data_IF_963664377572
#
_entry.id   IF_963664377572
#
_cell.length_a   1.000
_cell.length_b   1.000
_cell.length_c   1.000
_cell.angle_alpha   90.00
_cell.angle_beta   90.00
_cell.angle_gamma   90.00
#
_symmetry.space_group_name_H-M   'P 1'
#
loop_
_entity.id
_entity.type
_entity.pdbx_description
1 polymer ?
#
# COMPACT_ATOMS: atom_id res chain seq x y z
N UNK A 1 -1.05 4.80 11.37
CA UNK A 1 0.53 4.42 10.85
C UNK A 1 1.27 5.04 11.20
N UNK A 2 1.08 6.40 12.79
CA UNK A 2 1.71 6.89 12.99
C UNK A 2 1.80 5.93 14.63
N UNK A 3 0.38 5.72 14.73
CA UNK A 3 0.99 5.00 16.30
C UNK A 3 1.50 3.71 16.51
N UNK A 4 1.84 3.00 15.04
CA UNK A 4 1.82 1.26 15.03
C UNK A 4 3.97 2.18 14.84
N UNK A 5 4.35 3.19 14.24
CA UNK A 5 5.40 3.43 13.54
C UNK A 5 6.37 3.23 15.14
N UNK A 6 5.52 4.58 16.54
CA UNK A 6 5.74 4.78 17.05
C UNK A 6 5.92 3.15 18.08
N UNK A 7 5.22 2.27 18.13
CA UNK A 7 5.42 1.15 18.43
C UNK A 7 6.27 0.19 18.04
N UNK A 8 6.62 0.48 17.30
CA UNK A 8 8.06 -0.53 16.30
C UNK A 8 9.36 -0.95 17.65
N UNK A 9 9.24 -2.33 17.38
CA UNK A 9 10.17 -2.95 18.32
C UNK A 9 9.63 -2.75 20.01
N UNK A 10 8.48 -2.33 20.30
CA UNK A 10 8.12 -1.95 21.62
C UNK A 10 7.66 -3.62 22.57
N UNK A 11 7.47 -4.48 21.48
CA UNK A 11 7.03 -5.71 22.34
C UNK A 11 5.89 -5.51 22.65
N UNK A 12 4.90 -4.67 23.22
CA UNK A 12 3.60 -3.94 23.42
C UNK A 12 2.48 -4.81 22.39
N UNK A 13 2.01 -5.66 22.14
CA UNK A 13 0.69 -6.10 21.63
C UNK A 13 -0.35 -5.15 21.24
N UNK A 14 -0.45 -4.89 20.63
CA UNK A 14 -1.48 -3.68 19.82
C UNK A 14 -2.95 -4.30 19.20
N UNK A 15 -4.03 -3.92 19.76
CA UNK A 15 -5.59 -4.34 18.83
C UNK A 15 -5.97 -3.22 18.45
N UNK A 16 -5.95 -3.32 16.96
CA UNK A 16 -6.60 -2.61 16.21
C UNK A 16 -8.26 -2.60 16.29
N UNK A 17 -8.52 -1.41 16.22
CA UNK A 17 -9.75 -1.10 16.07
C UNK A 17 -10.49 -0.26 14.65
N UNK A 18 -11.30 -0.59 14.28
CA UNK A 18 -11.78 -0.39 12.65
C UNK A 18 -12.72 1.00 12.83
N UNK A 19 -11.92 1.96 13.28
CA UNK A 19 -12.76 3.49 13.38
C UNK A 19 -12.18 4.76 11.80
N UNK A 20 -12.02 4.18 10.77
CA UNK A 20 -11.16 4.78 9.97
C UNK A 20 -12.53 4.35 8.58
N UNK A 21 -12.24 5.29 7.36
CA UNK A 21 -12.98 5.25 6.65
C UNK A 21 -12.34 3.73 5.74
N UNK A 22 -11.53 3.25 5.41
CA UNK A 22 -10.73 2.46 5.00
C UNK A 22 -10.43 1.15 6.10
N UNK A 23 -9.83 1.54 6.96
CA UNK A 23 -9.31 0.44 7.81
C UNK A 23 -8.61 -0.46 6.98
N UNK A 24 -8.24 -0.24 6.40
CA UNK A 24 -7.00 -1.31 5.44
C UNK A 24 -6.15 -2.33 6.11
N UNK A 25 -5.42 -1.53 6.88
CA UNK A 25 -4.60 -2.91 8.07
C UNK A 25 -5.57 -3.79 8.58
N UNK A 26 -6.94 -2.88 9.65
CA UNK A 26 -7.84 -4.14 10.30
C UNK A 26 -8.29 -5.48 9.23
N UNK A 27 -8.73 -4.69 7.59
CA UNK A 27 -9.18 -5.78 6.42
C UNK A 27 -7.91 -6.73 6.24
N UNK A 28 -6.77 -6.73 6.32
CA UNK A 28 -6.09 -7.33 6.20
C UNK A 28 -5.35 -8.42 7.49
N UNK A 29 -5.95 -8.04 8.14
CA UNK A 29 -5.41 -8.78 9.69
C UNK A 29 -6.82 -9.42 9.56
N UNK A 30 -7.73 -9.76 8.93
CA UNK A 30 -9.15 -10.80 9.37
C UNK A 30 -9.73 -10.66 10.22
N UNK A 31 -9.96 -10.01 11.07
CA UNK A 31 -10.81 -9.80 12.36
C UNK A 31 -12.22 -9.31 12.05
N UNK A 32 -13.23 -9.78 12.88
CA UNK A 32 -13.95 -9.49 12.49
C UNK A 32 -14.68 -8.15 13.34
N UNK A 33 -15.57 -6.77 12.89
CA UNK A 33 -15.07 -6.12 12.92
C UNK A 33 -16.01 -5.88 14.77
N UNK A 34 -17.12 -6.51 14.79
CA UNK A 34 -17.93 -6.70 15.93
C UNK A 34 -16.93 -6.55 17.22
N UNK A 35 -17.81 -5.51 18.24
CA UNK A 35 -17.14 -5.07 19.30
C UNK A 35 -16.91 -6.54 20.50
N UNK A 36 -17.57 -7.70 20.21
CA UNK A 36 -17.47 -8.68 20.67
C UNK A 36 -16.52 -9.61 19.93
N UNK A 37 -16.49 -9.21 19.05
CA UNK A 37 -15.62 -10.56 18.30
C UNK A 37 -13.80 -9.66 18.83
N UNK A 38 -13.91 -8.20 18.88
CA UNK A 38 -12.57 -7.46 19.73
C UNK A 38 -12.21 -7.79 20.89
N UNK A 39 -13.36 -8.01 21.56
CA UNK A 39 -13.11 -8.37 23.06
C UNK A 39 -12.92 -9.47 23.75
N UNK A 40 -13.15 -10.78 22.25
CA UNK A 40 -13.26 -11.70 22.22
C UNK A 40 -11.29 -12.30 22.11
N UNK A 41 -10.99 -11.29 20.74
CA UNK A 41 -9.53 -11.98 20.38
C UNK A 41 -8.39 -11.27 21.55
N UNK A 42 -9.30 -9.50 22.45
CA UNK A 42 -8.00 -9.46 22.85
C UNK A 42 -8.09 -10.29 24.70
N UNK A 43 -8.93 -10.95 24.75
CA UNK A 43 -9.30 -11.71 25.62
C UNK A 43 -8.44 -13.01 25.89
N UNK A 44 -8.24 -13.46 24.54
CA UNK A 44 -7.40 -14.53 23.93
C UNK A 44 -6.29 -14.57 24.01
N UNK A 45 -5.93 -13.24 23.75
CA UNK A 45 -4.07 -13.15 24.23
C UNK A 45 -3.58 -13.71 23.01
N UNK A 46 -3.92 -14.06 21.78
CA UNK A 46 -2.88 -14.44 21.03
C UNK A 46 -2.72 -13.41 19.96
N UNK A 47 -1.26 -13.63 19.65
CA UNK A 47 -0.64 -12.02 18.91
C UNK A 47 0.17 -12.63 17.70
N UNK A 48 0.28 -12.22 16.52
CA UNK A 48 1.09 -12.01 15.51
C UNK A 48 1.56 -11.13 15.65
N UNK A 49 3.57 -11.26 14.53
CA UNK A 49 4.55 -10.94 14.43
C UNK A 49 3.96 -9.58 13.23
N UNK A 50 4.00 -8.98 12.77
CA UNK A 50 3.62 -8.48 11.61
C UNK A 50 4.95 -7.80 11.12
N UNK A 51 5.29 -7.54 10.30
CA UNK A 51 6.65 -6.71 9.67
C UNK A 51 6.35 -5.51 9.33
N UNK A 52 7.16 -4.34 9.26
CA UNK A 52 7.25 -3.16 8.76
C UNK A 52 8.15 -2.84 7.77
N UNK A 53 8.09 -2.20 6.97
CA UNK A 53 8.48 -1.54 6.08
C UNK A 53 9.16 0.10 6.99
N UNK A 54 10.04 0.38 5.84
CA UNK A 54 10.90 1.49 6.55
C UNK A 54 10.76 2.87 5.57
N UNK A 55 10.46 3.79 5.37
CA UNK A 55 10.79 4.87 4.51
C UNK A 55 11.87 5.57 5.20
N UNK A 56 12.78 5.87 4.35
CA UNK A 56 13.71 7.52 4.99
C UNK A 56 13.79 8.30 3.75
N UNK A 57 14.17 9.49 3.95
CA UNK A 57 14.09 10.50 3.01
C UNK A 57 15.03 11.83 3.75
N UNK A 58 15.79 12.29 3.17
CA UNK A 58 16.01 13.66 3.42
C UNK A 58 15.51 14.96 3.27
N UNK A 59 14.82 15.52 4.71
CA UNK A 59 13.94 16.70 4.41
C UNK A 59 14.78 18.35 3.97
N UNK A 60 14.13 19.40 3.32
CA UNK A 60 14.46 20.55 2.96
C UNK A 60 15.61 20.74 3.28
N UNK A 61 15.70 20.59 4.67
CA UNK A 61 16.89 21.69 5.12
C UNK A 61 18.46 19.97 5.33
N UNK A 62 18.01 18.81 4.71
CA UNK A 62 18.79 17.87 4.89
C UNK A 62 19.17 16.73 6.10
N UNK A 63 17.73 17.13 6.64
CA UNK A 63 18.25 16.08 8.32
C UNK A 63 17.05 14.90 7.25
N UNK A 64 17.97 13.72 7.94
CA UNK A 64 17.09 12.53 7.88
C UNK A 64 16.03 12.14 8.53
N UNK A 65 14.52 11.75 7.95
CA UNK A 65 13.69 11.48 8.43
C UNK A 65 13.35 9.80 8.06
N UNK A 66 12.27 9.44 8.63
CA UNK A 66 11.67 8.02 8.90
C UNK A 66 10.78 7.61 9.01
N UNK A 67 10.08 6.89 8.59
CA UNK A 67 8.61 6.32 9.01
C UNK A 67 7.92 5.01 8.52
N UNK A 68 7.73 3.98 9.52
CA UNK A 68 7.08 2.98 8.97
C UNK A 68 6.08 2.49 8.54
N UNK A 69 5.68 1.97 7.48
CA UNK A 69 4.48 1.29 7.08
C UNK A 69 4.27 0.18 7.24
N UNK A 70 3.07 -0.35 6.68
CA UNK A 70 2.94 -1.61 7.39
C UNK A 70 1.75 -2.24 6.26
N UNK A 71 1.29 -1.05 5.59
CA UNK A 71 0.42 -1.41 4.66
C UNK A 71 1.02 -1.38 3.24
N UNK A 72 1.54 -0.22 2.50
CA UNK A 72 1.96 0.14 1.36
C UNK A 72 2.79 1.33 1.41
N UNK A 73 3.97 1.87 1.15
CA UNK A 73 4.10 2.79 0.61
C UNK A 73 5.07 2.90 -1.02
N UNK A 74 5.26 4.71 -1.52
CA UNK A 74 4.85 4.69 -2.84
C UNK A 74 5.71 5.86 -2.91
N UNK A 75 6.85 5.70 -4.34
CA UNK A 75 7.22 6.90 -4.69
C UNK A 75 6.87 7.23 -5.69
N UNK A 76 7.03 8.33 -6.73
CA UNK A 76 6.51 8.60 -7.93
C UNK A 76 5.11 9.79 -8.43
N UNK A 77 4.68 8.87 -9.21
CA UNK A 77 3.56 9.24 -9.33
C UNK A 77 2.36 9.52 -8.63
N UNK A 78 2.21 8.01 -7.85
CA UNK A 78 0.89 7.39 -6.31
C UNK A 78 1.48 8.70 -5.38
N UNK A 79 2.30 9.20 -4.98
CA UNK A 79 2.56 10.71 -3.91
C UNK A 79 2.14 11.46 -4.40
N UNK A 80 1.82 12.06 -6.00
CA UNK A 80 1.58 12.84 -6.50
C UNK A 80 0.14 13.46 -6.63
N UNK A 81 -0.49 12.30 -6.34
CA UNK A 81 -1.93 11.65 -6.51
C UNK A 81 -2.17 11.92 -4.81
N UNK A 82 -1.85 11.20 -4.06
CA UNK A 82 -1.87 11.23 -2.74
C UNK A 82 -1.91 12.77 -2.24
N UNK A 83 -0.99 13.65 -2.63
CA UNK A 83 -0.78 15.13 -2.24
C UNK A 83 -1.98 15.66 -3.03
N UNK A 84 -2.22 15.81 -3.92
CA UNK A 84 -3.49 16.09 -4.68
C UNK A 84 -4.60 15.66 -4.41
N UNK A 85 -5.40 14.68 -3.60
CA UNK A 85 -5.99 14.02 -3.81
C UNK A 85 -7.14 14.79 -1.98
N UNK A 86 -5.77 15.71 -1.28
CA UNK A 86 -6.21 15.83 0.23
C UNK A 86 -7.44 16.44 -0.17
N UNK A 87 -7.98 17.14 -0.83
CA UNK A 87 -8.91 18.14 -0.77
C UNK A 87 -10.23 17.59 -1.18
N UNK A 88 -10.34 16.60 -1.89
CA UNK A 88 -11.16 16.34 -2.82
C UNK A 88 -11.72 14.87 -2.35
N UNK A 89 -11.48 14.46 -1.20
CA UNK A 89 -12.18 13.22 -0.72
C UNK A 89 -13.19 12.81 -0.32
N UNK A 90 -14.17 13.56 -0.50
CA UNK A 90 -15.47 13.29 -0.20
C UNK A 90 -16.59 13.41 -1.78
N UNK A 91 -16.14 13.58 -2.68
CA UNK A 91 -17.09 13.22 -3.56
C UNK A 91 -16.68 12.08 -4.83
N UNK A 92 -16.07 11.59 -4.67
CA UNK A 92 -14.92 10.16 -5.91
C UNK A 92 -14.27 9.62 -4.97
N UNK A 93 -14.40 8.25 -5.29
CA UNK A 93 -14.05 6.95 -3.98
C UNK A 93 -12.38 6.74 -4.55
N UNK A 94 -11.43 6.50 -3.68
CA UNK A 94 -10.22 6.91 -3.64
C UNK A 94 -9.60 5.99 -4.97
N UNK A 95 -9.99 4.91 -5.18
CA UNK A 95 -9.70 4.22 -6.54
C UNK A 95 -9.99 4.99 -7.91
N UNK A 96 -11.15 5.31 -7.94
CA UNK A 96 -11.36 6.63 -9.01
C UNK A 96 -10.95 7.27 -9.17
N UNK A 97 -10.38 8.35 -7.98
CA UNK A 97 -9.45 9.22 -8.02
C UNK A 97 -7.75 8.46 -8.89
N UNK A 98 -7.85 7.52 -7.94
CA UNK A 98 -6.14 6.89 -8.41
C UNK A 98 -6.00 6.51 -9.91
N UNK A 99 -7.27 5.92 -10.32
CA UNK A 99 -7.86 5.26 -11.48
C UNK A 99 -7.78 6.91 -12.71
N UNK A 100 -8.28 7.81 -12.13
CA UNK A 100 -8.00 9.25 -13.15
C UNK A 100 -7.00 9.83 -13.02
N UNK A 101 -6.09 9.57 -12.34
CA UNK A 101 -4.90 10.15 -11.94
C UNK A 101 -3.94 9.46 -13.12
N UNK A 102 -4.00 7.69 -13.12
CA UNK A 102 -3.10 7.23 -14.33
C UNK A 102 -3.58 7.38 -15.30
N UNK A 103 -4.50 8.25 -15.49
CA UNK A 103 -4.93 8.82 -17.12
C UNK A 103 -4.52 10.22 -17.34
N UNK A 104 -3.52 10.66 -16.40
CA UNK A 104 -3.04 12.27 -16.70
C UNK A 104 -2.13 11.83 -17.93
N UNK A 105 -1.93 12.86 -19.11
CA UNK A 105 -1.48 12.45 -19.96
C UNK A 105 0.15 13.11 -19.34
N UNK A 106 1.21 12.52 -20.12
CA UNK A 106 2.60 12.83 -19.88
C UNK A 106 2.82 12.61 -17.97
N UNK A 107 2.93 11.33 -17.10
CA UNK A 107 3.46 11.01 -16.00
C UNK A 107 4.80 11.21 -15.95
N UNK A 108 5.32 11.96 -14.69
CA UNK A 108 6.63 12.45 -14.42
C UNK A 108 7.40 10.46 -14.63
N UNK A 109 8.38 10.83 -14.88
CA UNK A 109 8.96 8.82 -15.22
C UNK A 109 10.36 9.05 -14.10
N UNK A 110 10.47 8.22 -13.22
CA UNK A 110 11.25 8.39 -12.32
C UNK A 110 12.45 6.87 -12.67
N UNK A 111 13.65 7.04 -11.97
CA UNK A 111 14.67 6.63 -12.37
C UNK A 111 14.48 5.75 -10.75
N UNK A 112 14.15 4.36 -10.81
CA UNK A 112 14.46 3.53 -9.49
C UNK A 112 15.59 2.52 -9.23
N UNK A 113 16.07 2.02 -8.27
CA UNK A 113 17.21 0.88 -8.26
C UNK A 113 16.80 0.58 -7.01
N UNK A 114 16.52 -0.64 -7.24
CA UNK A 114 15.96 -1.53 -6.24
C UNK A 114 17.11 -2.66 -6.34
N UNK A 115 17.60 -2.82 -4.96
CA UNK A 115 18.01 -4.08 -4.47
C UNK A 115 17.72 -5.00 -3.71
N UNK A 116 18.05 -6.12 -4.12
CA UNK A 116 17.36 -7.27 -3.54
C UNK A 116 18.29 -8.69 -3.33
N UNK A 117 18.41 -9.03 -2.37
CA UNK A 117 19.69 -10.58 -2.04
C UNK A 117 20.76 -10.29 -2.69
N UNK A 118 21.48 -8.91 -3.03
CA UNK A 118 22.74 -9.21 -3.59
C UNK A 118 22.64 -8.67 -5.11
N UNK A 119 21.04 -8.69 -5.35
CA UNK A 119 21.15 -8.04 -7.20
C UNK A 119 20.98 -6.65 -7.12
N UNK A 120 21.18 -6.00 -8.19
CA UNK A 120 20.97 -4.24 -8.22
C UNK A 120 19.76 -4.49 -9.79
N UNK A 121 18.58 -4.05 -9.44
CA UNK A 121 17.76 -3.41 -10.66
C UNK A 121 17.77 -2.65 -11.16
N UNK A 122 17.71 -2.09 -12.20
CA UNK A 122 17.53 -0.66 -12.53
C UNK A 122 16.34 -0.17 -13.55
N UNK A 123 15.58 0.27 -13.15
CA UNK A 123 13.88 0.28 -14.03
C UNK A 123 13.18 2.17 -14.19
N UNK A 124 13.28 2.37 -15.19
CA UNK A 124 12.54 3.66 -15.07
C UNK A 124 10.66 3.42 -15.08
N UNK A 125 10.34 3.72 -14.07
CA UNK A 125 9.04 4.19 -14.21
C UNK A 125 8.39 5.14 -13.83
N UNK A 126 6.61 5.12 -13.75
CA UNK A 126 5.84 6.24 -13.30
C UNK A 126 5.71 6.31 -11.43
N UNK A 127 6.30 5.31 -11.24
CA UNK A 127 5.42 4.42 -9.75
C UNK A 127 6.95 3.47 -9.22
N UNK A 128 6.85 3.27 -7.91
CA UNK A 128 7.75 2.37 -7.56
C UNK A 128 6.46 2.07 -6.27
N UNK A 129 6.37 1.03 -5.49
CA UNK A 129 5.21 0.63 -4.74
C UNK A 129 6.12 -0.87 -3.34
N UNK A 130 5.65 -0.63 -2.61
CA UNK A 130 6.18 -1.59 -1.43
C UNK A 130 5.39 -2.17 -1.08
N UNK A 131 4.84 -2.90 -0.98
CA UNK A 131 3.81 -3.72 -0.09
C UNK A 131 4.15 -4.48 0.61
N UNK A 132 3.47 -4.89 1.61
CA UNK A 132 3.52 -5.57 3.03
C UNK A 132 1.83 -6.27 3.24
N UNK A 133 1.52 -5.86 2.51
CA UNK A 133 -0.51 -6.60 2.20
C UNK A 133 -0.91 -6.49 0.67
N UNK A 134 -1.56 -7.59 0.60
CA UNK A 134 -2.20 -7.73 -1.05
C UNK A 134 -3.36 -7.27 -0.84
N UNK A 135 -4.53 -6.66 -0.05
CA UNK A 135 -5.49 -5.69 0.20
C UNK A 135 -5.22 -4.67 -0.09
N UNK A 136 -5.40 -3.85 -0.93
CA UNK A 136 -5.19 -1.95 -0.27
C UNK A 136 -6.89 -1.34 -0.84
N UNK A 137 -7.42 -1.77 -1.05
CA UNK A 137 -9.24 -1.55 -1.16
C UNK A 137 -9.85 -2.19 -1.77
N UNK A 138 -11.50 -2.57 -1.19
CA UNK A 138 -12.19 -3.07 -1.32
C UNK A 138 -12.08 -4.18 -2.22
N UNK A 139 -11.33 -5.37 -1.94
CA UNK A 139 -11.20 -6.77 -2.48
C UNK A 139 -9.79 -5.83 -3.38
N UNK A 140 -9.32 -5.01 -4.02
CA UNK A 140 -8.14 -4.90 -4.97
C UNK A 140 -7.11 -5.50 -4.36
N UNK A 141 -6.39 -6.50 -4.77
CA UNK A 141 -5.53 -7.53 -4.69
C UNK A 141 -4.55 -6.87 -5.48
N UNK A 142 -3.80 -5.74 -5.03
CA UNK A 142 -2.15 -5.49 -5.80
C UNK A 142 -1.25 -6.29 -6.05
N UNK A 143 -0.87 -7.05 -4.82
CA UNK A 143 -0.26 -7.80 -4.12
C UNK A 143 -0.75 -9.44 -4.01
N UNK A 144 -1.12 -10.12 -5.03
CA UNK A 144 -2.08 -11.48 -4.16
C UNK A 144 -1.48 -12.18 -3.47
N UNK A 145 -0.09 -12.61 -3.71
CA UNK A 145 1.10 -13.73 -3.27
C UNK A 145 1.25 -12.80 -1.51
N UNK A 146 1.25 -11.79 -1.27
CA UNK A 146 1.73 -10.59 -0.19
C UNK A 146 1.69 -11.08 1.03
N UNK A 147 1.92 -11.35 2.22
CA UNK A 147 1.56 -11.55 3.75
C UNK A 147 2.47 -10.78 4.81
N UNK A 148 1.62 -10.42 5.64
CA UNK A 148 2.56 -9.14 6.57
C UNK A 148 3.42 -10.02 7.27
N UNK A 149 3.49 -10.92 7.51
CA UNK A 149 4.12 -11.61 8.58
C UNK A 149 5.59 -12.65 8.17
N UNK A 150 6.05 -12.69 6.75
CA UNK A 150 7.17 -13.41 6.09
C UNK A 150 8.29 -12.90 5.97
N UNK A 151 8.39 -11.69 6.22
CA UNK A 151 9.99 -10.75 6.49
C UNK A 151 10.06 -10.35 4.97
N UNK A 152 9.47 -10.29 4.35
CA UNK A 152 9.51 -10.10 2.84
C UNK A 152 8.42 -8.67 2.61
N UNK A 153 9.06 -8.09 1.40
CA UNK A 153 7.82 -7.27 0.83
C UNK A 153 7.95 -7.06 -0.43
N UNK A 154 6.86 -7.14 -0.82
CA UNK A 154 6.83 -6.65 -2.53
C UNK A 154 6.88 -5.63 -2.89
N UNK A 155 7.80 -5.35 -4.03
CA UNK A 155 8.18 -4.37 -4.90
C UNK A 155 7.26 -4.67 -6.39
N UNK A 156 6.29 -3.11 -6.83
CA UNK A 156 6.06 -3.25 -7.97
C UNK A 156 6.30 -1.58 -8.66
N UNK A 157 6.92 -2.00 -9.76
CA UNK A 157 6.84 -0.56 -10.67
C UNK A 157 5.94 -0.86 -11.71
N UNK A 158 5.72 0.39 -11.84
CA UNK A 158 4.54 0.96 -13.01
C UNK A 158 5.37 1.95 -14.16
N UNK A 159 5.85 0.81 -15.31
CA UNK A 159 5.89 1.59 -16.21
C UNK A 159 5.55 2.66 -17.17
N UNK A 160 6.62 3.29 -17.67
CA UNK A 160 6.16 4.52 -18.29
C UNK A 160 5.08 4.07 -19.79
N UNK A 161 4.07 3.18 -19.47
CA UNK A 161 3.02 3.19 -20.43
C UNK A 161 2.15 4.32 -21.39
N UNK A 162 1.62 4.48 -22.10
CA UNK A 162 0.91 5.60 -22.46
C UNK A 162 -0.32 4.79 -22.04
N UNK A 163 -0.39 6.56 -21.25
CA UNK A 163 -1.62 6.14 -20.05
C UNK A 163 -3.90 5.08 -20.87
N UNK A 164 -3.47 5.67 -22.21
CA UNK A 164 -4.50 5.08 -22.61
C UNK A 164 -4.50 3.51 -22.76
N UNK A 165 -3.35 3.14 -22.51
CA UNK A 165 -3.36 1.04 -22.54
C UNK A 165 -3.57 0.84 -20.86
N UNK A 166 -3.68 1.67 -19.99
CA UNK A 166 -3.80 1.51 -18.92
C UNK A 166 -5.28 1.24 -18.41
N UNK A 167 -6.09 1.98 -19.26
CA UNK A 167 -7.60 2.59 -18.91
C UNK A 167 -8.54 0.76 -18.96
N UNK A 168 -7.76 0.11 -19.81
CA UNK A 168 -8.76 -1.12 -19.69
C UNK A 168 -8.27 -2.02 -18.84
N UNK A 169 -7.24 -1.73 -18.38
CA UNK A 169 -6.62 -3.24 -17.41
C UNK A 169 -7.74 -2.36 -15.27
N UNK A 170 -7.51 -1.37 -15.80
CA UNK A 170 -7.84 -0.35 -14.50
C UNK A 170 -9.59 -0.65 -14.38
N UNK A 171 -10.24 -0.39 -15.63
CA UNK A 171 -11.07 -0.85 -15.49
C UNK A 171 -11.63 -2.17 -15.25
N UNK A 172 -10.88 -3.01 -15.68
CA UNK A 172 -11.01 -4.55 -15.26
C UNK A 172 -10.72 -5.25 -14.01
N UNK A 173 -9.96 -4.11 -13.51
CA UNK A 173 -9.20 -4.18 -12.19
C UNK A 173 -10.43 -3.58 -10.79
N UNK A 174 -11.13 -2.94 -11.31
CA UNK A 174 -12.15 -2.63 -10.86
C UNK A 174 -13.53 -3.63 -10.96
N UNK A 175 -13.79 -4.43 -11.82
CA UNK A 175 -14.41 -5.50 -11.51
C UNK A 175 -14.04 -6.84 -11.72
N UNK A 176 -12.86 -6.95 -11.10
CA UNK A 176 -12.44 -8.45 -11.00
C UNK A 176 -11.83 -8.79 -9.46
N UNK A 177 -12.63 -8.73 -8.51
CA UNK A 177 -11.86 -8.83 -7.47
C UNK A 177 -11.37 -9.96 -6.85
N UNK A 178 -11.25 -10.57 -8.18
CA UNK A 178 -10.88 -12.06 -7.63
C UNK A 178 -8.92 -12.44 -8.55
N UNK A 179 -8.78 -11.39 -8.98
CA UNK A 179 -7.35 -10.96 -9.49
C UNK A 179 -7.23 -11.80 -11.18
N UNK A 180 -8.22 -12.43 -11.02
CA UNK A 180 -8.15 -13.73 -12.56
C UNK A 180 -7.88 -13.23 -13.80
N UNK A 181 -8.03 -11.65 -14.24
CA UNK A 181 -8.11 -11.12 -15.71
C UNK A 181 -6.61 -10.66 -15.49
N UNK A 182 -6.34 -10.00 -14.79
CA UNK A 182 -4.80 -9.46 -14.79
C UNK A 182 -3.74 -10.58 -14.62
N UNK A 183 -3.27 -11.13 -16.08
CA UNK A 183 -2.72 -12.47 -16.04
C UNK A 183 -1.76 -12.48 -15.30
N UNK A 184 -1.97 -13.52 -14.51
CA UNK A 184 -0.40 -14.31 -14.07
C UNK A 184 0.24 -15.14 -15.56
N UNK A 185 1.31 -15.05 -15.50
CA UNK A 185 1.93 -16.04 -16.19
C UNK A 185 1.66 -17.29 -16.06
#
# INVERSE_FOLDING_TARGET
SNVLDQMRGCGVPTLVFPSGTACLFFNNIGNAPEAAALAKACRAGRTVKVDMGELFWLDENGNEKRHGFIIIAGSGFDAEIMMKAAPTKNDIGEIAYFLSALATPNPTVAHFTIEHDGIVEELDGICCMAGNTSVIQNDINLFPDCRMNDGMVDIAVIEPVKTVQLLPTVITAAHDPAGKVLGRP
#
